data_IF_463641614128
#
_entry.id   IF_463641614128
#
_cell.length_a   1.000
_cell.length_b   1.000
_cell.length_c   1.000
_cell.angle_alpha   90.00
_cell.angle_beta   90.00
_cell.angle_gamma   90.00
#
_symmetry.space_group_name_H-M   'P 1'
#
loop_
_entity.id
_entity.type
_entity.pdbx_description
1 polymer ?
#
# COMPACT_ATOMS: atom_id res chain seq x y z
N UNK A 1 -8.77 -11.06 17.79
CA UNK A 1 -7.31 -10.84 17.97
C UNK A 1 -7.45 -9.67 15.94
N UNK A 2 -6.63 -8.22 16.41
CA UNK A 2 -7.00 -7.54 15.23
C UNK A 2 -5.54 -8.47 14.57
N UNK A 3 -5.86 -8.62 12.89
CA UNK A 3 -4.53 -9.22 11.86
C UNK A 3 -4.35 -7.84 11.04
N UNK A 4 -2.59 -8.26 10.97
CA UNK A 4 -2.01 -7.18 10.85
C UNK A 4 -1.55 -7.90 9.06
N UNK A 5 -1.61 -7.05 7.77
CA UNK A 5 -1.76 -7.65 6.67
C UNK A 5 -0.27 -6.29 6.43
N UNK A 6 1.02 -6.82 5.29
CA UNK A 6 1.22 -5.75 4.49
C UNK A 6 0.96 -5.97 3.13
N UNK A 7 1.23 -4.08 2.72
CA UNK A 7 0.91 -3.95 1.29
C UNK A 7 1.87 -5.03 0.46
N UNK A 8 1.92 -5.14 -0.81
CA UNK A 8 2.40 -5.23 -1.78
C UNK A 8 3.64 -4.62 -2.09
N UNK A 9 5.12 -4.52 -1.53
CA UNK A 9 5.91 -3.82 -1.95
C UNK A 9 6.03 -3.60 -3.68
N UNK A 10 6.32 -2.06 -4.09
CA UNK A 10 6.24 -1.19 -5.09
C UNK A 10 7.77 -2.64 -5.74
N UNK A 11 7.27 -3.00 -7.21
CA UNK A 11 8.21 -4.05 -7.73
C UNK A 11 9.75 -3.10 -7.62
N UNK A 12 10.59 -4.23 -7.55
CA UNK A 12 11.72 -3.89 -7.63
C UNK A 12 12.71 -3.22 -8.92
N UNK A 13 12.12 -3.27 -9.92
CA UNK A 13 12.27 -1.96 -11.01
C UNK A 13 11.93 -0.90 -10.44
N UNK A 14 10.99 -0.51 -9.84
CA UNK A 14 10.76 0.97 -9.54
C UNK A 14 11.74 1.37 -8.52
N UNK A 15 12.05 0.97 -7.64
CA UNK A 15 13.74 1.01 -6.78
C UNK A 15 14.53 1.27 -7.27
N UNK A 16 15.10 -0.16 -8.25
CA UNK A 16 16.18 0.11 -9.20
C UNK A 16 16.31 1.49 -9.89
N UNK A 17 15.57 2.06 -10.19
CA UNK A 17 15.33 3.80 -11.03
C UNK A 17 15.09 4.29 -9.67
N UNK A 18 14.92 4.40 -8.78
CA UNK A 18 15.32 5.09 -7.61
C UNK A 18 16.77 5.21 -6.96
N UNK A 19 17.42 4.03 -6.84
CA UNK A 19 18.60 3.96 -6.59
C UNK A 19 19.81 4.09 -7.19
N UNK A 20 19.03 4.43 -8.58
CA UNK A 20 20.20 4.89 -10.02
C UNK A 20 19.94 6.52 -9.82
N UNK A 21 18.74 6.85 -9.26
CA UNK A 21 19.03 8.07 -9.41
C UNK A 21 19.46 9.01 -8.15
N UNK A 22 19.47 8.33 -7.09
CA UNK A 22 19.99 8.85 -5.52
C UNK A 22 21.88 8.33 -5.98
N UNK A 23 21.80 7.65 -6.49
CA UNK A 23 23.78 7.76 -6.91
C UNK A 23 23.71 8.82 -7.86
N UNK A 24 23.18 8.79 -9.24
CA UNK A 24 23.65 10.09 -9.70
C UNK A 24 23.39 11.44 -9.14
N UNK A 25 22.73 11.58 -8.10
CA UNK A 25 22.58 13.03 -7.13
C UNK A 25 23.60 13.05 -6.11
N UNK A 26 23.92 11.85 -5.80
CA UNK A 26 24.94 11.69 -4.74
C UNK A 26 26.62 12.15 -5.81
N UNK A 27 26.73 11.62 -6.92
CA UNK A 27 27.78 11.67 -7.57
C UNK A 27 27.65 13.52 -8.27
N UNK A 28 26.87 14.39 -8.52
CA UNK A 28 26.45 15.05 -8.53
C UNK A 28 26.86 16.10 -7.55
N UNK A 29 26.32 15.97 -6.30
CA UNK A 29 27.05 16.86 -5.03
C UNK A 29 28.06 16.58 -4.67
N UNK A 30 28.67 15.30 -5.02
CA UNK A 30 30.34 15.17 -4.99
C UNK A 30 31.20 16.15 -5.64
N UNK A 31 30.86 15.86 -7.07
CA UNK A 31 31.48 16.21 -8.43
C UNK A 31 31.45 18.55 -8.30
N UNK A 32 30.21 18.57 -7.89
CA UNK A 32 30.05 20.10 -6.88
C UNK A 32 30.64 20.43 -6.06
N UNK A 33 31.37 19.93 -5.28
CA UNK A 33 31.25 19.76 -4.06
C UNK A 33 30.29 21.06 -3.05
N UNK A 34 29.26 20.76 -3.74
CA UNK A 34 28.34 21.02 -3.21
C UNK A 34 27.31 20.67 -2.67
N UNK A 35 27.01 20.25 -0.93
CA UNK A 35 26.36 19.27 -0.25
C UNK A 35 24.52 19.53 -0.36
N UNK A 36 24.47 20.63 -0.45
CA UNK A 36 22.98 21.29 -0.23
C UNK A 36 22.47 20.32 -1.73
N UNK A 37 23.20 20.23 -3.04
CA UNK A 37 22.40 19.13 -4.31
C UNK A 37 22.01 18.11 -3.33
N UNK A 38 22.51 17.36 -2.13
CA UNK A 38 21.59 16.67 -1.51
C UNK A 38 20.26 16.41 -0.93
N UNK A 39 19.70 17.77 -1.29
CA UNK A 39 18.05 17.95 -0.38
C UNK A 39 17.31 17.25 -1.42
N UNK A 40 17.52 17.43 -2.55
CA UNK A 40 16.86 16.35 -3.37
C UNK A 40 16.07 14.93 -3.04
N UNK A 41 17.12 14.25 -2.41
CA UNK A 41 17.11 12.87 -1.44
C UNK A 41 16.28 12.73 -0.93
N UNK A 42 15.72 13.54 -0.42
CA UNK A 42 14.87 13.60 1.55
C UNK A 42 13.47 13.16 0.42
N UNK A 43 13.14 13.38 -0.43
CA UNK A 43 11.74 13.00 -1.41
C UNK A 43 11.84 11.60 -1.19
N UNK A 44 12.74 11.47 -2.37
CA UNK A 44 12.75 9.54 -2.40
C UNK A 44 12.51 8.85 -0.87
N UNK A 45 13.82 9.49 0.32
CA UNK A 45 13.89 8.42 1.50
C UNK A 45 12.65 8.61 1.85
N UNK A 46 11.58 10.30 2.23
CA UNK A 46 10.36 9.98 2.66
C UNK A 46 9.36 9.09 2.10
N UNK A 47 9.62 8.94 0.57
CA UNK A 47 7.94 8.49 0.18
C UNK A 47 8.43 6.53 0.41
N UNK A 48 10.08 6.33 0.77
CA UNK A 48 10.27 5.29 0.87
C UNK A 48 9.70 4.52 2.20
N UNK A 49 9.97 5.52 3.28
CA UNK A 49 9.35 5.05 4.22
C UNK A 49 8.21 5.49 4.60
N UNK A 50 7.01 6.21 3.88
CA UNK A 50 6.02 6.37 3.70
C UNK A 50 5.43 4.56 3.47
N UNK A 51 5.75 4.05 2.14
CA UNK A 51 5.49 2.87 1.67
C UNK A 51 5.70 1.78 2.69
N UNK A 52 6.88 1.50 3.44
CA UNK A 52 7.13 0.82 4.62
C UNK A 52 6.41 0.86 5.59
N UNK A 53 5.90 2.10 6.47
CA UNK A 53 5.48 2.42 7.37
C UNK A 53 3.42 1.95 6.88
N UNK A 54 2.97 1.84 5.48
CA UNK A 54 1.90 1.34 5.08
C UNK A 54 1.50 0.10 5.15
N UNK A 55 0.16 -0.20 6.32
CA UNK A 55 -0.07 -1.50 7.05
C UNK A 55 -1.56 -1.51 6.73
N UNK A 56 -2.06 -2.75 6.63
CA UNK A 56 -3.79 -2.65 6.57
C UNK A 56 -3.83 -3.95 7.47
N UNK A 57 -4.86 -3.12 8.79
CA UNK A 57 -5.40 -3.94 9.97
C UNK A 57 -6.62 -4.34 9.36
N UNK A 58 -7.21 -5.54 9.76
CA UNK A 58 -8.25 -6.45 10.03
C UNK A 58 -9.01 -6.42 11.02
N UNK A 59 -9.57 -5.43 11.79
CA UNK A 59 -10.38 -5.75 13.17
C UNK A 59 -11.42 -6.60 13.44
N UNK A 60 -11.64 -6.96 14.64
CA UNK A 60 -12.67 -8.06 14.65
C UNK A 60 -13.93 -7.99 14.14
N UNK A 61 -14.25 -6.61 14.46
CA UNK A 61 -15.54 -6.22 13.79
C UNK A 61 -15.83 -6.12 12.57
N UNK A 62 -14.53 -6.79 11.62
CA UNK A 62 -14.52 -7.02 10.38
C UNK A 62 -14.45 -5.15 9.58
N UNK A 63 -14.20 -4.15 10.30
CA UNK A 63 -13.45 -2.87 9.87
C UNK A 63 -12.33 -3.31 9.47
N UNK A 64 -11.62 -2.31 8.28
CA UNK A 64 -10.86 -2.87 7.72
C UNK A 64 -10.01 -1.23 7.88
N UNK A 65 -8.74 -1.31 8.26
CA UNK A 65 -8.04 0.02 8.56
C UNK A 65 -6.81 0.00 7.93
N UNK A 66 -6.27 1.16 6.61
CA UNK A 66 -5.29 1.57 5.91
C UNK A 66 -4.54 2.73 7.13
N UNK A 67 -3.76 2.06 7.41
CA UNK A 67 -2.66 3.21 8.26
C UNK A 67 -1.26 2.78 7.28
N UNK A 68 -1.64 4.36 6.63
CA UNK A 68 -0.55 5.05 5.78
C UNK A 68 0.63 5.94 6.91
N UNK A 69 1.69 6.01 6.44
CA UNK A 69 3.29 6.27 7.17
C UNK A 69 2.37 7.82 7.83
N UNK A 70 2.73 8.72 6.79
CA UNK A 70 2.83 10.52 6.13
C UNK A 70 1.44 10.89 5.71
N UNK A 71 0.91 9.53 5.36
CA UNK A 71 -0.38 10.05 4.01
C UNK A 71 -2.06 10.10 4.88
N UNK A 72 -1.18 9.95 6.63
CA UNK A 72 -2.47 9.45 7.58
C UNK A 72 -3.13 7.96 7.34
N UNK A 73 -4.52 8.02 8.24
CA UNK A 73 -5.06 6.52 8.48
C UNK A 73 -6.32 6.73 7.97
N UNK A 74 -6.66 5.42 6.53
CA UNK A 74 -8.31 5.38 6.22
C UNK A 74 -8.30 4.42 6.80
N UNK A 75 -9.88 4.65 7.72
CA UNK A 75 -10.63 4.04 8.43
C UNK A 75 -11.98 3.19 7.19
N UNK A 76 -12.42 1.95 7.00
CA UNK A 76 -13.41 1.77 6.10
C UNK A 76 -13.94 1.22 7.26
N UNK A 77 -14.96 1.63 7.85
CA UNK A 77 -16.30 1.11 8.82
C UNK A 77 -17.30 0.19 7.63
N UNK A 78 -18.21 -0.40 7.86
CA UNK A 78 -19.25 -1.44 7.70
C UNK A 78 -18.55 -1.53 5.97
N UNK A 79 -17.32 -2.57 5.66
CA UNK A 79 -17.57 -3.50 4.66
C UNK A 79 -18.63 -3.92 3.76
N UNK A 80 -19.28 -3.28 2.49
CA UNK A 80 -20.51 -3.54 1.84
C UNK A 80 -19.88 -4.80 0.75
N UNK A 81 -19.00 -4.62 0.08
CA UNK A 81 -18.17 -4.92 -1.21
C UNK A 81 -17.01 -5.42 -1.10
N UNK A 82 -16.41 -6.36 -1.61
CA UNK A 82 -15.06 -6.83 -1.55
C UNK A 82 -14.60 -6.70 -3.26
N UNK A 83 -13.99 -6.47 -4.08
CA UNK A 83 -13.52 -6.97 -5.59
C UNK A 83 -12.44 -6.91 -5.57
N UNK A 84 -12.18 -8.01 -6.14
CA UNK A 84 -10.49 -8.67 -6.63
C UNK A 84 -10.38 -8.11 -8.06
N UNK A 85 -9.56 -7.44 -8.54
CA UNK A 85 -9.27 -7.23 -9.96
C UNK A 85 -7.92 -8.42 -10.35
N UNK A 86 -8.42 -9.21 -11.33
CA UNK A 86 -7.32 -10.07 -11.73
C UNK A 86 -7.26 -9.73 -13.48
N UNK A 87 -8.20 -8.43 -13.98
CA UNK A 87 -7.83 -8.55 -15.66
C UNK A 87 -6.89 -7.56 -15.57
N UNK A 88 -5.70 -6.66 -15.73
CA UNK A 88 -5.08 -5.28 -15.71
C UNK A 88 -3.67 -5.30 -15.42
N UNK A 89 -2.95 -4.95 -16.10
CA UNK A 89 -1.11 -4.55 -15.37
C UNK A 89 -1.32 -4.40 -13.83
N UNK A 90 -1.81 -4.31 -12.92
CA UNK A 90 -2.27 -3.80 -11.86
C UNK A 90 -2.87 -5.34 -11.18
N UNK A 91 -2.18 -6.19 -11.29
CA UNK A 91 -2.61 -7.71 -11.03
C UNK A 91 -2.86 -7.64 -9.31
N UNK A 92 -3.95 -7.94 -8.25
CA UNK A 92 -3.80 -8.24 -7.24
C UNK A 92 -4.38 -7.24 -6.20
N UNK A 93 -4.84 -5.78 -6.84
CA UNK A 93 -5.38 -4.58 -6.33
C UNK A 93 -7.24 -5.46 -6.08
N UNK A 94 -7.64 -5.22 -4.53
CA UNK A 94 -8.58 -5.11 -4.12
C UNK A 94 -9.42 -3.73 -3.99
N UNK A 95 -10.15 -3.87 -4.14
CA UNK A 95 -11.52 -2.65 -4.17
C UNK A 95 -12.48 -3.26 -3.00
N UNK A 96 -12.26 -2.11 -1.82
CA UNK A 96 -13.12 -2.33 -0.61
C UNK A 96 -13.80 -1.44 -0.63
N UNK A 97 -15.11 -1.81 -0.78
CA UNK A 97 -16.84 -0.74 -1.04
C UNK A 97 -16.97 -0.59 1.17
N UNK A 98 -16.89 0.59 1.27
CA UNK A 98 -17.71 0.84 2.91
C UNK A 98 -18.73 1.54 2.86
N UNK A 99 -19.25 1.81 3.62
CA UNK A 99 -20.62 2.81 3.63
C UNK A 99 -20.34 4.19 2.77
N UNK A 100 -19.13 4.66 3.31
CA UNK A 100 -18.63 6.09 3.35
C UNK A 100 -17.78 5.80 2.06
N UNK A 101 -17.30 5.03 1.17
CA UNK A 101 -16.81 4.83 0.02
C UNK A 101 -15.78 3.82 -0.55
N UNK A 102 -14.98 4.08 -1.35
CA UNK A 102 -14.16 2.79 -1.42
C UNK A 102 -12.52 3.46 -1.25
N UNK A 103 -12.00 1.51 -1.02
CA UNK A 103 -10.70 2.03 -0.81
C UNK A 103 -9.80 0.97 -1.63
N UNK A 104 -8.60 1.27 -2.39
CA UNK A 104 -8.10 0.78 -3.13
C UNK A 104 -6.75 0.29 -2.73
N UNK A 105 -6.10 -0.94 -2.77
CA UNK A 105 -5.00 -1.47 -2.33
C UNK A 105 -4.45 -2.86 -2.58
N UNK A 106 -3.23 -3.04 -2.50
CA UNK A 106 -2.76 -4.25 -3.10
C UNK A 106 -1.68 -5.56 -1.69
N UNK A 107 -2.72 -6.07 -1.25
CA UNK A 107 -2.37 -6.72 0.05
C UNK A 107 -1.22 -7.68 -0.77
N UNK A 108 -0.28 -8.24 0.34
CA UNK A 108 1.22 -8.40 -0.34
C UNK A 108 0.59 -10.32 0.16
N UNK A 109 -0.15 -10.58 0.73
CA UNK A 109 -0.65 -11.88 0.83
C UNK A 109 -2.27 -11.77 0.90
N UNK A 110 -2.48 -11.70 -0.86
CA UNK A 110 -3.85 -11.83 -1.20
C UNK A 110 -4.86 -12.43 -0.55
N UNK A 111 -4.61 -13.70 -0.53
CA UNK A 111 -4.89 -14.84 -0.05
C UNK A 111 -5.36 -15.50 1.10
N UNK A 112 -4.35 -14.34 2.12
CA UNK A 112 -4.95 -14.97 3.73
C UNK A 112 -5.44 -13.62 4.52
N UNK A 113 -5.60 -12.58 3.33
CA UNK A 113 -6.49 -11.39 3.75
C UNK A 113 -7.73 -11.83 3.15
N UNK A 114 -8.13 -12.21 1.82
CA UNK A 114 -9.10 -12.67 1.83
C UNK A 114 -9.95 -13.51 2.50
N UNK A 115 -9.34 -14.37 3.10
CA UNK A 115 -9.66 -15.75 3.54
C UNK A 115 -10.08 -14.80 5.26
N UNK A 116 -9.58 -13.87 6.16
CA UNK A 116 -9.46 -13.48 6.84
C UNK A 116 -10.75 -12.34 6.59
N UNK A 117 -11.11 -11.78 5.55
CA UNK A 117 -11.69 -10.75 5.50
C UNK A 117 -13.24 -11.51 5.73
N UNK A 118 -13.85 -12.53 4.69
CA UNK A 118 -14.66 -13.27 4.44
C UNK A 118 -14.63 -13.95 5.65
N UNK A 119 -14.15 -14.87 6.77
CA UNK A 119 -14.21 -15.04 8.09
C UNK A 119 -14.87 -14.01 9.23
N UNK A 120 -14.53 -12.70 9.04
CA UNK A 120 -14.59 -11.74 10.32
C UNK A 120 -15.91 -10.71 9.04
N UNK A 121 -16.50 -10.91 7.80
CA UNK A 121 -17.54 -10.02 7.39
C UNK A 121 -18.18 -10.96 6.17
N UNK A 122 -19.05 -12.16 7.05
CA UNK A 122 -20.16 -13.47 6.49
C UNK A 122 -20.72 -12.73 5.69
N UNK A 123 -20.95 -11.57 5.32
CA UNK A 123 -22.58 -10.68 5.61
C UNK A 123 -21.87 -9.58 3.73
N UNK A 124 -20.48 -9.17 3.68
CA UNK A 124 -20.46 -8.41 2.90
C UNK A 124 -20.09 -9.50 1.38
N UNK A 125 -20.50 -8.89 0.41
CA UNK A 125 -20.47 -9.56 -1.12
C UNK A 125 -18.81 -9.69 -1.74
N UNK A 126 -18.38 -10.83 -2.07
CA UNK A 126 -17.43 -11.07 -2.36
C UNK A 126 -17.44 -11.26 -4.27
N UNK A 127 -17.14 -10.60 -4.94
CA UNK A 127 -16.65 -10.55 -6.54
C UNK A 127 -15.24 -10.35 -6.96
N UNK A 128 -15.00 -11.39 -8.15
CA UNK A 128 -14.01 -10.93 -8.76
C UNK A 128 -14.78 -10.59 -10.48
N UNK A 129 -13.82 -9.58 -10.35
CA UNK A 129 -13.40 -8.74 -11.50
C UNK A 129 -12.97 -10.05 -12.87
N UNK A 130 -13.48 -10.46 -13.65
CA UNK A 130 -12.96 -11.26 -14.73
C UNK A 130 -12.38 -10.21 -15.91
#
# INVERSE_FOLDING_TARGET
>A
MVKVFKIRRTPFKVWLGVIILVVAIVLMAVHTENYWNLFPLILPVLLVVDEQMTRILVQENGDIWLKRGFSGSIKAYGVVRIVRRKGTLLKGRVTVYYTKGFVNFDPADLTEFLRCARERNPHAIYSEEV
#
